data_IF_560841035965
#
_entry.id   IF_560841035965
#
_cell.length_a   1.000
_cell.length_b   1.000
_cell.length_c   1.000
_cell.angle_alpha   90.00
_cell.angle_beta   90.00
_cell.angle_gamma   90.00
#
_symmetry.space_group_name_H-M   'P 1'
#
loop_
_entity.id
_entity.type
_entity.pdbx_description
1 polymer ?
#
# COMPACT_ATOMS: atom_id res chain seq x y z
N UNK A 1 25.50 -22.32 -26.69
CA UNK A 1 25.06 -22.31 -28.01
C UNK A 1 26.35 -22.02 -28.97
N UNK A 2 27.06 -22.68 -29.22
CA UNK A 2 27.98 -22.58 -30.68
C UNK A 2 27.02 -22.76 -31.91
N UNK A 3 26.34 -23.85 -32.11
CA UNK A 3 25.33 -23.57 -33.31
C UNK A 3 25.48 -22.42 -33.99
N UNK A 4 24.63 -21.72 -32.97
CA UNK A 4 24.31 -19.60 -33.65
C UNK A 4 25.01 -19.29 -34.18
N UNK A 5 26.15 -19.27 -33.57
CA UNK A 5 27.61 -18.44 -34.46
C UNK A 5 27.49 -19.05 -35.73
N UNK A 6 27.57 -20.40 -35.56
CA UNK A 6 27.88 -21.08 -36.68
C UNK A 6 26.98 -20.84 -38.06
N UNK A 7 25.65 -20.69 -37.73
CA UNK A 7 24.62 -21.19 -38.88
C UNK A 7 24.41 -19.52 -39.27
N UNK A 8 24.89 -18.29 -38.62
CA UNK A 8 24.99 -16.90 -39.51
C UNK A 8 26.36 -16.12 -39.80
N UNK A 9 27.60 -16.92 -39.07
CA UNK A 9 28.59 -16.87 -39.63
C UNK A 9 29.22 -17.06 -40.96
N UNK A 10 28.93 -18.50 -41.24
CA UNK A 10 28.95 -19.24 -42.54
C UNK A 10 28.68 -18.19 -43.61
N UNK A 11 27.26 -18.22 -43.75
CA UNK A 11 26.68 -17.08 -44.91
C UNK A 11 27.32 -15.68 -45.09
N UNK A 12 27.72 -15.15 -43.68
CA UNK A 12 27.98 -13.57 -43.67
C UNK A 12 29.48 -13.93 -44.39
N UNK A 13 30.22 -15.00 -43.93
CA UNK A 13 31.70 -15.17 -44.63
C UNK A 13 31.81 -15.58 -45.95
N UNK A 14 30.39 -16.15 -46.68
CA UNK A 14 30.58 -16.30 -48.08
C UNK A 14 30.27 -15.20 -48.32
N UNK A 15 29.58 -13.63 -48.21
CA UNK A 15 29.31 -13.09 -48.46
C UNK A 15 30.49 -11.79 -48.36
N UNK A 16 31.28 -11.87 -47.20
CA UNK A 16 32.67 -11.23 -47.50
C UNK A 16 33.39 -12.02 -47.72
N UNK A 17 34.11 -13.08 -48.33
CA UNK A 17 35.11 -13.97 -49.25
C UNK A 17 34.61 -13.46 -50.60
N UNK A 18 33.32 -13.19 -50.96
CA UNK A 18 32.53 -12.70 -52.66
C UNK A 18 33.15 -11.58 -52.75
N UNK A 19 33.03 -9.97 -51.38
CA UNK A 19 32.78 -8.79 -51.05
C UNK A 19 34.42 -8.20 -51.79
N UNK A 20 35.38 -8.93 -51.34
CA UNK A 20 36.52 -8.71 -51.31
C UNK A 20 37.43 -8.38 -52.57
N UNK A 21 36.70 -9.07 -53.68
CA UNK A 21 36.88 -8.86 -54.63
C UNK A 21 36.22 -7.78 -55.81
N UNK A 22 35.37 -6.85 -55.40
CA UNK A 22 35.34 -5.58 -55.72
C UNK A 22 35.08 -4.58 -55.45
N UNK A 23 35.01 -3.29 -55.47
CA UNK A 23 34.91 -1.81 -54.60
C UNK A 23 33.89 -0.56 -54.82
N UNK A 24 32.63 -1.11 -55.36
CA UNK A 24 32.22 0.59 -55.19
C UNK A 24 30.46 -0.45 -54.82
N UNK A 25 30.20 -1.53 -54.82
CA UNK A 25 29.07 -1.79 -54.30
C UNK A 25 29.21 -2.64 -52.56
N UNK A 26 30.12 -2.44 -52.00
CA UNK A 26 31.03 -2.99 -50.90
C UNK A 26 30.26 -2.39 -49.79
N UNK A 27 30.31 -0.95 -49.64
CA UNK A 27 30.21 0.08 -48.64
C UNK A 27 28.83 0.13 -48.26
N UNK A 28 27.57 -0.04 -49.07
CA UNK A 28 26.36 0.26 -48.79
C UNK A 28 26.51 -1.70 -48.11
N UNK A 29 26.61 -2.49 -48.84
CA UNK A 29 26.14 -4.15 -48.25
C UNK A 29 27.09 -4.21 -46.91
N UNK A 30 27.80 -3.26 -46.36
CA UNK A 30 29.21 -3.50 -45.49
C UNK A 30 28.07 -2.98 -44.67
N UNK A 31 27.35 -1.73 -44.80
CA UNK A 31 26.64 -0.64 -43.50
C UNK A 31 25.54 -1.80 -43.07
N UNK A 32 24.53 -2.68 -44.25
CA UNK A 32 23.31 -3.16 -43.46
C UNK A 32 23.81 -4.29 -42.83
N UNK A 33 25.05 -5.27 -43.36
CA UNK A 33 25.52 -6.34 -42.46
C UNK A 33 25.57 -6.13 -41.53
N UNK A 34 26.27 -4.99 -41.54
CA UNK A 34 26.87 -4.41 -39.95
C UNK A 34 25.54 -3.75 -39.00
N UNK A 35 24.48 -3.45 -39.24
CA UNK A 35 23.62 -3.01 -38.61
C UNK A 35 22.27 -4.11 -38.25
N UNK A 36 22.84 -5.50 -38.96
CA UNK A 36 22.29 -6.65 -38.49
C UNK A 36 22.39 -7.19 -37.59
N UNK A 37 24.30 -7.54 -37.80
CA UNK A 37 24.89 -8.01 -36.91
C UNK A 37 24.98 -7.43 -35.52
N UNK A 38 24.95 -6.18 -35.31
CA UNK A 38 25.35 -5.46 -33.99
C UNK A 38 23.74 -5.45 -33.36
N UNK A 39 22.48 -5.50 -34.11
CA UNK A 39 21.58 -6.38 -33.54
C UNK A 39 21.44 -7.39 -32.76
N UNK A 40 21.85 -9.12 -33.43
CA UNK A 40 21.93 -9.94 -32.97
C UNK A 40 21.66 -10.60 -31.42
N UNK A 41 22.73 -10.11 -30.98
CA UNK A 41 23.54 -10.19 -29.57
C UNK A 41 22.00 -9.87 -28.76
N UNK A 42 21.06 -8.53 -29.18
CA UNK A 42 20.25 -8.27 -28.35
C UNK A 42 18.76 -9.20 -28.74
N UNK A 43 18.62 -9.70 -29.62
CA UNK A 43 17.75 -10.79 -30.02
C UNK A 43 17.92 -11.75 -29.47
N UNK A 44 19.19 -12.51 -29.13
CA UNK A 44 19.37 -13.84 -28.25
C UNK A 44 18.77 -13.27 -26.82
N UNK A 45 19.17 -12.56 -26.20
CA UNK A 45 19.01 -12.16 -24.80
C UNK A 45 17.17 -11.81 -25.04
N UNK A 46 16.45 -11.53 -25.79
CA UNK A 46 15.14 -11.74 -25.82
C UNK A 46 14.78 -12.86 -26.43
N UNK A 47 15.36 -13.88 -26.85
CA UNK A 47 15.14 -15.43 -26.89
C UNK A 47 15.22 -15.45 -25.77
N UNK A 48 16.32 -15.61 -24.98
CA UNK A 48 15.95 -16.12 -23.68
C UNK A 48 15.22 -16.14 -22.43
N UNK A 49 14.98 -14.28 -22.60
CA UNK A 49 14.15 -14.12 -21.59
C UNK A 49 13.18 -13.88 -21.57
N UNK A 50 12.39 -14.43 -22.85
CA UNK A 50 10.96 -14.25 -23.35
C UNK A 50 10.50 -15.22 -24.29
N UNK A 51 11.32 -16.62 -22.95
CA UNK A 51 11.10 -17.96 -24.39
C UNK A 51 9.36 -18.11 -24.08
N UNK A 52 8.57 -17.97 -23.41
CA UNK A 52 7.38 -17.99 -23.61
C UNK A 52 6.16 -17.16 -24.37
N UNK A 53 6.75 -15.96 -24.50
CA UNK A 53 5.94 -15.12 -25.33
C UNK A 53 5.85 -15.66 -26.98
N UNK A 54 4.89 -15.98 -27.13
CA UNK A 54 5.07 -17.05 -28.64
C UNK A 54 5.03 -16.01 -30.06
N UNK A 55 4.39 -14.35 -29.58
CA UNK A 55 4.24 -13.21 -30.37
C UNK A 55 5.97 -12.85 -30.93
N UNK A 56 6.82 -12.46 -29.32
CA UNK A 56 7.91 -12.23 -29.48
C UNK A 56 8.79 -13.14 -29.98
N UNK A 57 8.56 -14.61 -29.85
CA UNK A 57 9.27 -15.53 -30.73
C UNK A 57 9.04 -15.78 -31.73
N UNK A 58 8.06 -15.61 -32.79
CA UNK A 58 7.44 -15.37 -34.06
C UNK A 58 8.70 -14.52 -34.46
N UNK A 59 8.08 -12.84 -34.23
CA UNK A 59 9.08 -12.05 -34.58
C UNK A 59 10.64 -12.14 -34.77
N UNK A 60 11.33 -12.71 -33.54
CA UNK A 60 12.57 -12.78 -33.74
C UNK A 60 12.80 -14.31 -34.80
N UNK A 61 12.05 -15.02 -35.25
CA UNK A 61 12.25 -16.19 -36.32
C UNK A 61 11.88 -15.75 -37.56
N UNK A 62 10.88 -14.53 -37.89
CA UNK A 62 10.89 -13.60 -38.59
C UNK A 62 12.04 -12.93 -39.33
N UNK A 63 12.71 -12.51 -38.17
CA UNK A 63 14.46 -11.56 -38.53
C UNK A 63 15.46 -12.56 -38.99
N UNK A 64 15.12 -14.16 -38.41
CA UNK A 64 16.27 -15.06 -38.85
C UNK A 64 16.23 -15.76 -39.98
N UNK A 65 14.74 -15.50 -40.32
CA UNK A 65 14.25 -16.07 -41.79
C UNK A 65 14.89 -15.29 -42.69
N UNK A 66 14.56 -13.87 -42.19
CA UNK A 66 14.48 -12.76 -43.90
C UNK A 66 16.52 -12.59 -43.42
N UNK A 67 17.25 -12.69 -42.59
CA UNK A 67 18.68 -13.11 -42.20
C UNK A 67 18.81 -14.18 -43.57
N UNK A 68 18.81 -15.53 -43.43
CA UNK A 68 19.38 -16.17 -44.55
C UNK A 68 18.81 -16.00 -45.76
N UNK A 69 17.06 -15.65 -45.73
CA UNK A 69 16.86 -15.16 -47.36
C UNK A 69 18.29 -13.93 -48.11
N UNK A 70 18.05 -12.88 -47.10
CA UNK A 70 19.12 -12.42 -47.57
C UNK A 70 20.76 -12.38 -47.99
N UNK A 71 21.00 -13.66 -47.16
CA UNK A 71 22.34 -14.51 -47.29
C UNK A 71 22.37 -15.24 -48.96
N UNK A 72 21.39 -15.69 -48.57
CA UNK A 72 21.12 -16.65 -49.90
C UNK A 72 20.86 -16.20 -51.68
N UNK A 73 20.19 -14.84 -50.98
CA UNK A 73 19.92 -14.22 -52.28
C UNK A 73 21.59 -13.77 -52.92
N UNK A 74 21.67 -12.79 -51.69
CA UNK A 74 23.05 -11.98 -52.02
C UNK A 74 24.25 -13.95 -52.09
N UNK A 75 24.15 -14.42 -52.08
CA UNK A 75 25.15 -15.99 -52.46
C UNK A 75 24.82 -15.89 -54.11
N UNK A 76 23.67 -16.12 -54.78
CA UNK A 76 22.97 -16.47 -55.60
C UNK A 76 23.02 -15.50 -56.99
N UNK A 77 23.25 -14.43 -56.07
CA UNK A 77 23.08 -12.90 -57.08
C UNK A 77 24.90 -13.16 -57.85
N UNK A 78 25.59 -13.60 -56.69
CA UNK A 78 27.30 -13.28 -57.22
C UNK A 78 27.32 -14.64 -58.29
N UNK A 79 26.94 -15.62 -57.73
CA UNK A 79 27.04 -17.01 -58.75
C UNK A 79 26.71 -17.12 -59.75
N UNK A 80 25.86 -16.02 -60.14
CA UNK A 80 25.03 -16.48 -61.77
C UNK A 80 24.98 -15.35 -62.92
N UNK A 81 26.58 -14.69 -62.93
CA UNK A 81 26.76 -13.54 -64.05
C UNK A 81 28.53 -13.38 -64.00
N UNK A 82 28.78 -13.56 -65.12
CA UNK A 82 30.21 -13.42 -65.71
C UNK A 82 30.02 -11.65 -65.64
N UNK A 83 30.56 -11.38 -64.77
CA UNK A 83 31.09 -9.64 -65.48
C UNK A 83 31.16 -8.89 -66.45
N UNK A 84 30.23 -7.76 -66.66
CA UNK A 84 30.77 -6.44 -67.13
C UNK A 84 29.61 -5.46 -67.41
N UNK A 85 28.28 -6.06 -68.23
CA UNK A 85 27.95 -5.49 -69.18
C UNK A 85 25.98 -4.64 -68.85
N UNK A 86 25.88 -4.74 -67.55
CA UNK A 86 24.20 -4.67 -67.21
C UNK A 86 24.35 -3.52 -66.27
N UNK A 87 25.21 -3.11 -65.54
CA UNK A 87 25.75 -2.89 -63.83
C UNK A 87 24.83 -1.41 -63.57
N UNK A 88 23.57 -0.74 -64.08
CA UNK A 88 22.94 0.18 -64.35
C UNK A 88 21.45 -0.56 -63.93
N UNK A 89 21.12 -1.40 -64.37
CA UNK A 89 20.06 -2.34 -64.36
C UNK A 89 19.72 -3.03 -63.40
N UNK A 90 21.22 -3.93 -63.12
CA UNK A 90 22.01 -4.53 -61.94
C UNK A 90 21.65 -3.43 -60.33
N UNK A 91 21.96 -2.26 -60.57
CA UNK A 91 21.56 -1.60 -59.48
C UNK A 91 20.30 -0.97 -58.83
N UNK A 92 19.64 -1.06 -60.28
CA UNK A 92 18.28 -0.93 -59.50
C UNK A 92 17.62 -2.06 -59.62
N UNK A 93 17.81 -2.94 -59.57
CA UNK A 93 16.87 -4.89 -59.27
C UNK A 93 17.73 -5.09 -58.24
N UNK A 94 19.25 -5.14 -57.64
CA UNK A 94 19.60 -5.29 -56.67
C UNK A 94 18.71 -4.00 -55.28
N UNK A 95 18.65 -2.94 -55.52
CA UNK A 95 17.97 -2.00 -54.72
C UNK A 95 16.75 -2.85 -54.14
N UNK A 96 15.57 -2.70 -55.53
CA UNK A 96 14.61 -2.90 -54.82
C UNK A 96 14.34 -4.66 -53.85
N UNK A 97 15.37 -5.79 -54.84
CA UNK A 97 15.46 -7.05 -54.08
C UNK A 97 15.85 -7.17 -52.43
N UNK A 98 16.71 -6.00 -52.50
CA UNK A 98 17.45 -5.80 -50.89
C UNK A 98 16.53 -4.95 -50.33
N UNK A 99 15.83 -3.91 -50.77
CA UNK A 99 14.72 -3.14 -50.34
C UNK A 99 13.80 -4.08 -49.19
N UNK A 100 13.32 -4.46 -49.93
CA UNK A 100 12.25 -5.42 -49.68
C UNK A 100 12.36 -6.40 -48.38
N UNK A 101 13.36 -6.89 -48.37
CA UNK A 101 14.11 -7.38 -47.41
C UNK A 101 14.26 -6.62 -46.05
N UNK A 102 14.95 -5.48 -46.37
CA UNK A 102 15.51 -4.71 -45.26
C UNK A 102 13.90 -4.04 -44.88
N UNK A 103 12.71 -3.85 -45.73
CA UNK A 103 11.31 -3.49 -44.93
C UNK A 103 11.15 -4.18 -43.94
N UNK A 104 11.79 -5.59 -44.64
CA UNK A 104 11.02 -6.71 -43.39
C UNK A 104 11.62 -6.92 -42.34
N UNK A 105 12.90 -6.56 -42.71
CA UNK A 105 13.73 -6.69 -41.37
C UNK A 105 13.63 -5.65 -40.48
N UNK A 106 13.46 -4.39 -40.73
CA UNK A 106 13.15 -3.12 -39.87
C UNK A 106 12.10 -2.91 -39.55
N UNK A 107 10.78 -3.77 -40.46
CA UNK A 107 9.48 -4.07 -39.17
C UNK A 107 9.24 -5.21 -38.36
N UNK A 108 10.08 -6.07 -38.09
CA UNK A 108 9.85 -7.30 -37.66
C UNK A 108 10.80 -6.64 -36.30
N UNK A 109 11.95 -5.77 -36.63
CA UNK A 109 13.02 -5.18 -35.47
C UNK A 109 11.54 -4.13 -34.82
N UNK A 110 11.23 -3.21 -35.13
CA UNK A 110 9.97 -2.46 -34.91
C UNK A 110 9.03 -3.21 -34.02
N UNK A 111 8.17 -4.05 -34.47
CA UNK A 111 7.50 -5.04 -33.77
C UNK A 111 7.88 -5.64 -32.22
N UNK A 112 9.31 -6.39 -32.43
CA UNK A 112 9.80 -6.62 -31.05
C UNK A 112 10.27 -5.65 -30.39
N UNK A 113 10.92 -4.45 -31.00
CA UNK A 113 11.03 -3.22 -30.24
C UNK A 113 10.16 -2.77 -28.74
N UNK A 114 8.60 -2.68 -29.74
CA UNK A 114 7.61 -2.29 -29.18
C UNK A 114 6.87 -3.41 -28.91
N UNK A 115 7.25 -4.62 -28.59
CA UNK A 115 7.19 -5.99 -27.97
C UNK A 115 7.56 -5.91 -26.06
N UNK A 116 8.67 -6.30 -26.70
CA UNK A 116 9.79 -5.90 -25.65
C UNK A 116 9.51 -4.57 -24.79
N UNK A 117 9.53 -3.83 -25.25
CA UNK A 117 8.91 -2.13 -24.40
C UNK A 117 7.39 -2.43 -23.60
N UNK A 118 6.86 -3.04 -24.37
CA UNK A 118 5.20 -3.08 -23.85
C UNK A 118 5.07 -4.39 -22.74
N UNK A 119 6.30 -5.64 -22.87
CA UNK A 119 6.23 -6.49 -21.31
C UNK A 119 6.88 -6.32 -20.62
N UNK A 120 7.93 -5.78 -21.57
CA UNK A 120 8.99 -4.80 -19.76
C UNK A 120 8.12 -3.43 -18.86
N UNK A 121 7.02 -2.90 -19.50
CA UNK A 121 6.14 -1.86 -18.72
C UNK A 121 5.44 -2.90 -18.13
N UNK A 122 4.60 -3.86 -18.68
CA UNK A 122 3.39 -4.20 -17.67
C UNK A 122 4.15 -5.20 -16.84
N UNK A 123 5.98 -5.98 -16.97
CA UNK A 123 6.15 -6.46 -15.60
C UNK A 123 6.64 -5.90 -14.40
N UNK A 124 7.22 -4.37 -15.01
CA UNK A 124 7.72 -3.28 -13.84
C UNK A 124 6.25 -2.95 -13.17
N UNK A 125 4.93 -2.86 -13.97
CA UNK A 125 3.94 -2.05 -13.29
C UNK A 125 3.38 -3.08 -12.40
N UNK A 126 3.40 -4.79 -12.92
CA UNK A 126 3.00 -5.46 -12.15
C UNK A 126 3.92 -5.71 -10.72
N UNK A 127 5.04 -5.86 -10.43
CA UNK A 127 6.09 -5.86 -9.75
C UNK A 127 5.64 -4.62 -8.82
N UNK A 128 5.54 -3.73 -9.07
CA UNK A 128 5.04 -2.19 -8.72
C UNK A 128 3.88 -2.83 -8.15
N UNK A 129 2.89 -3.09 -8.39
CA UNK A 129 1.75 -3.23 -7.48
C UNK A 129 1.41 -4.47 -6.49
N UNK A 130 2.46 -5.52 -6.90
CA UNK A 130 2.52 -6.27 -5.86
C UNK A 130 3.50 -5.94 -4.53
N UNK A 131 4.49 -5.26 -4.66
CA UNK A 131 4.83 -4.32 -3.97
C UNK A 131 4.54 -3.62 -3.01
N UNK A 132 4.01 -2.55 -3.97
CA UNK A 132 2.92 -1.39 -3.07
C UNK A 132 1.98 -2.08 -1.92
N UNK A 133 0.98 -3.12 -2.45
CA UNK A 133 -0.09 -3.71 -1.71
C UNK A 133 0.75 -4.65 -0.34
N UNK A 134 1.98 -5.47 -0.95
CA UNK A 134 2.50 -6.10 0.19
C UNK A 134 3.07 -5.00 1.35
N UNK A 135 3.49 -4.01 0.68
CA UNK A 135 4.01 -2.66 2.07
C UNK A 135 2.69 -2.34 2.87
N UNK A 136 1.75 -2.07 1.53
CA UNK A 136 0.66 -1.18 2.65
C UNK A 136 -0.16 -2.37 3.53
N UNK A 137 -0.39 -3.55 3.19
CA UNK A 137 -0.90 -4.52 4.12
C UNK A 137 0.02 -4.82 5.18
N UNK A 138 0.97 -4.33 5.05
CA UNK A 138 2.26 -4.63 6.37
C UNK A 138 1.77 -3.44 6.99
N UNK A 139 1.95 -2.02 7.00
CA UNK A 139 1.87 -1.01 7.24
C UNK A 139 0.32 -1.14 7.95
N UNK A 140 -0.55 -1.95 7.82
CA UNK A 140 -1.76 -1.59 8.20
C UNK A 140 -2.34 -2.68 9.66
N UNK A 141 -1.24 -4.02 9.39
CA UNK A 141 -1.18 -5.28 10.08
C UNK A 141 0.12 -4.75 11.35
N UNK A 142 1.17 -4.37 11.31
CA UNK A 142 1.47 -3.28 12.14
C UNK A 142 1.10 -2.61 12.58
N UNK A 143 0.30 -1.60 12.23
CA UNK A 143 -0.63 -0.41 13.12
C UNK A 143 -1.08 -0.97 13.95
N UNK A 144 -2.04 -2.33 13.50
CA UNK A 144 -3.07 -2.97 14.61
C UNK A 144 -2.93 -3.90 15.50
N UNK A 145 -1.08 -4.42 15.50
CA UNK A 145 -0.55 -5.43 16.31
C UNK A 145 -0.20 -4.28 17.17
N UNK A 146 0.41 -2.48 16.77
CA UNK A 146 0.83 -1.73 17.68
C UNK A 146 -0.56 -1.40 19.04
N UNK A 147 -1.21 -1.15 17.85
CA UNK A 147 -2.82 -0.51 18.60
C UNK A 147 -3.54 -1.70 20.19
N UNK A 148 -3.34 -3.04 19.32
CA UNK A 148 -3.43 -3.99 20.44
C UNK A 148 -2.78 -4.36 21.45
N UNK A 149 -1.41 -4.25 20.98
CA UNK A 149 -0.10 -4.31 22.18
C UNK A 149 -0.36 -2.96 23.15
N UNK A 150 -0.36 -1.83 22.94
CA UNK A 150 -0.78 -0.93 23.49
C UNK A 150 -1.96 -1.03 24.81
N UNK A 151 -3.13 -1.04 23.99
CA UNK A 151 -4.24 -1.59 24.79
C UNK A 151 -4.37 -2.07 25.81
N UNK A 152 -3.70 -3.49 25.42
CA UNK A 152 -3.05 -4.40 26.29
C UNK A 152 -2.71 -3.73 27.47
N UNK A 153 -1.43 -3.38 27.33
CA UNK A 153 -0.49 -2.34 28.45
C UNK A 153 -1.01 -1.38 29.21
N UNK A 154 -2.24 -1.06 28.69
CA UNK A 154 -3.21 0.07 29.62
C UNK A 154 -3.93 -0.36 30.72
N UNK A 155 -4.08 -2.00 30.35
CA UNK A 155 -4.92 -2.91 31.45
C UNK A 155 -5.56 -2.42 32.33
N UNK A 156 -6.80 -2.10 31.96
CA UNK A 156 -8.20 -1.59 32.06
C UNK A 156 -8.41 -2.12 33.07
N UNK A 157 -9.52 -1.41 34.20
CA UNK A 157 -10.49 -2.46 34.98
C UNK A 157 -11.45 -2.85 34.29
N UNK A 158 -12.09 -4.06 34.18
CA UNK A 158 -13.74 -4.48 33.58
C UNK A 158 -14.82 -3.78 34.16
N UNK A 159 -15.34 -2.98 33.29
CA UNK A 159 -16.22 -2.41 33.59
C UNK A 159 -17.79 -3.08 33.06
N UNK A 160 -17.21 -3.35 32.00
CA UNK A 160 -18.56 -4.60 31.40
C UNK A 160 -19.12 -5.57 32.15
N UNK A 161 -18.64 -5.92 32.92
CA UNK A 161 -19.01 -7.13 34.30
C UNK A 161 -19.93 -6.48 35.03
N UNK A 162 -19.59 -5.15 35.48
CA UNK A 162 -20.07 -4.52 36.87
C UNK A 162 -21.57 -4.03 35.90
N UNK A 163 -21.63 -3.56 34.33
CA UNK A 163 -22.26 -2.32 34.18
C UNK A 163 -23.52 -4.43 34.05
N UNK A 164 -22.96 -5.36 33.24
CA UNK A 164 -23.84 -6.43 33.38
C UNK A 164 -24.65 -6.68 34.62
N UNK A 165 -23.83 -7.05 35.50
CA UNK A 165 -24.53 -6.74 37.02
C UNK A 165 -25.55 -6.01 37.33
N UNK A 166 -25.22 -4.57 37.29
CA UNK A 166 -26.35 -3.45 37.75
C UNK A 166 -27.22 -3.55 36.55
N UNK A 167 -27.40 -4.05 35.41
CA UNK A 167 -28.30 -4.02 34.62
C UNK A 167 -29.07 -5.25 34.59
N UNK A 168 -28.92 -6.47 35.32
CA UNK A 168 -29.44 -7.60 36.03
C UNK A 168 -30.43 -7.34 36.73
N UNK A 169 -29.87 -6.53 37.81
CA UNK A 169 -30.49 -5.84 39.20
C UNK A 169 -31.14 -5.24 39.24
N UNK A 170 -31.42 -4.37 37.88
CA UNK A 170 -32.08 -3.11 37.93
C UNK A 170 -33.35 -3.67 37.46
N UNK A 171 -34.20 -2.42 38.14
CA UNK A 171 -36.11 -2.69 37.69
C UNK A 171 -36.15 -1.78 36.43
N UNK A 172 -36.80 -2.18 35.51
CA UNK A 172 -37.45 -1.27 34.54
C UNK A 172 -38.51 -0.97 35.16
N UNK A 173 -38.50 0.90 35.05
CA UNK A 173 -38.96 1.99 34.86
C UNK A 173 -38.63 2.79 36.49
N UNK A 174 -37.91 2.32 36.98
CA UNK A 174 -37.23 2.88 38.29
C UNK A 174 -35.90 3.79 37.83
N UNK A 175 -35.42 4.81 38.41
CA UNK A 175 -34.71 5.84 37.94
C UNK A 175 -35.32 7.08 37.22
N UNK A 176 -35.96 6.51 36.18
CA UNK A 176 -36.66 7.98 34.99
C UNK A 176 -36.92 9.06 36.17
N UNK A 177 -37.57 9.30 36.97
CA UNK A 177 -37.88 10.80 38.08
C UNK A 177 -36.34 11.24 37.44
N UNK A 178 -35.73 10.86 37.72
CA UNK A 178 -34.45 11.86 37.91
C UNK A 178 -34.65 13.04 36.58
N UNK A 179 -34.77 12.13 35.06
CA UNK A 179 -34.80 13.07 33.98
C UNK A 179 -35.72 14.42 34.04
N UNK A 180 -36.38 14.34 34.94
CA UNK A 180 -38.10 15.57 35.37
C UNK A 180 -37.20 16.60 36.34
N UNK A 181 -35.87 16.21 36.85
CA UNK A 181 -35.48 16.94 37.75
C UNK A 181 -34.22 18.39 37.41
N UNK A 182 -35.64 19.70 37.74
CA UNK A 182 -34.63 20.84 37.49
C UNK A 182 -32.80 20.54 37.00
N UNK A 183 -32.42 19.84 38.23
CA UNK A 183 -30.90 19.67 39.00
C UNK A 183 -30.30 18.95 37.46
N UNK A 184 -30.78 17.93 36.78
CA UNK A 184 -30.60 16.99 36.15
C UNK A 184 -30.37 17.61 35.01
N UNK A 185 -31.47 18.10 34.63
CA UNK A 185 -31.91 19.82 33.39
C UNK A 185 -30.73 20.45 33.29
N UNK A 186 -30.66 21.24 33.59
CA UNK A 186 -29.76 22.15 34.47
C UNK A 186 -28.30 21.30 34.30
N UNK A 187 -28.09 20.24 34.36
CA UNK A 187 -26.63 20.09 34.44
C UNK A 187 -26.59 19.14 33.35
N UNK A 188 -27.21 19.10 31.90
CA UNK A 188 -27.64 18.50 31.31
C UNK A 188 -27.35 19.27 29.85
N UNK A 189 -27.92 20.51 30.49
CA UNK A 189 -27.97 21.61 29.20
C UNK A 189 -27.40 22.28 29.59
N UNK A 190 -26.63 23.05 30.86
CA UNK A 190 -26.45 24.40 31.39
C UNK A 190 -24.82 24.20 30.75
N UNK A 191 -24.56 23.86 29.66
CA UNK A 191 -23.11 23.95 29.29
C UNK A 191 -23.36 25.28 28.70
N UNK A 192 -22.46 26.18 29.76
CA UNK A 192 -22.51 27.58 29.23
C UNK A 192 -20.76 27.59 28.86
N UNK A 193 -20.00 28.48 28.31
CA UNK A 193 -18.84 28.73 27.58
C UNK A 193 -17.60 29.20 29.07
N UNK A 194 -18.08 29.51 29.83
CA UNK A 194 -17.78 30.04 30.95
C UNK A 194 -16.99 28.82 32.50
N UNK A 195 -18.29 27.82 32.13
CA UNK A 195 -17.69 26.89 33.09
C UNK A 195 -17.87 25.29 32.44
N UNK A 196 -16.81 25.02 32.04
CA UNK A 196 -17.38 23.53 30.65
C UNK A 196 -17.25 22.27 31.89
N UNK A 197 -16.87 22.01 33.09
CA UNK A 197 -17.09 20.94 33.82
C UNK A 197 -18.47 21.50 35.01
N UNK A 198 -19.25 20.25 34.68
CA UNK A 198 -20.67 20.48 35.47
C UNK A 198 -20.87 19.07 35.99
N UNK A 199 -20.92 19.00 37.26
CA UNK A 199 -20.73 17.95 37.91
C UNK A 199 -22.07 17.87 38.44
N UNK A 200 -22.95 16.32 38.55
CA UNK A 200 -23.83 15.64 38.88
C UNK A 200 -23.66 15.20 40.63
N UNK A 201 -23.98 15.76 41.48
CA UNK A 201 -23.09 15.02 42.80
C UNK A 201 -25.06 14.41 42.93
N UNK A 202 -24.85 13.02 43.00
CA UNK A 202 -26.19 11.93 43.97
C UNK A 202 -25.57 11.66 45.15
N UNK A 203 -26.79 11.88 46.11
CA UNK A 203 -26.52 11.97 47.58
C UNK A 203 -27.73 11.16 48.39
N UNK A 204 -27.28 10.35 48.87
CA UNK A 204 -28.57 9.74 49.49
C UNK A 204 -27.94 8.56 50.28
N UNK A 205 -28.51 7.90 51.28
CA UNK A 205 -28.06 6.76 52.70
C UNK A 205 -27.83 5.54 51.48
N UNK A 206 -27.21 4.74 52.69
CA UNK A 206 -26.65 3.61 52.16
C UNK A 206 -27.71 2.71 51.60
N UNK A 207 -28.29 1.72 50.40
CA UNK A 207 -28.81 0.88 50.05
C UNK A 207 -30.01 2.03 49.33
N UNK A 208 -30.15 3.46 49.19
CA UNK A 208 -30.79 4.77 48.42
C UNK A 208 -30.95 4.34 46.78
N UNK A 209 -30.24 3.24 46.18
CA UNK A 209 -29.82 3.37 44.92
C UNK A 209 -29.37 3.77 44.55
N UNK A 210 -28.27 5.09 44.21
CA UNK A 210 -27.32 6.01 44.09
C UNK A 210 -26.55 5.10 42.93
N UNK A 211 -26.13 3.78 42.84
CA UNK A 211 -25.54 3.19 41.75
C UNK A 211 -26.15 3.25 40.82
N UNK A 212 -27.65 2.27 40.61
CA UNK A 212 -29.15 2.55 39.75
C UNK A 212 -29.26 3.07 39.13
N UNK A 213 -28.93 4.75 39.68
CA UNK A 213 -29.70 5.85 39.19
C UNK A 213 -28.40 6.25 38.34
N UNK A 214 -27.12 6.29 38.78
CA UNK A 214 -25.74 6.69 38.45
C UNK A 214 -25.92 5.67 36.63
N UNK A 215 -26.05 4.57 36.88
CA UNK A 215 -25.67 3.52 35.85
C UNK A 215 -26.95 4.18 34.82
N UNK A 216 -28.28 4.06 35.05
CA UNK A 216 -29.37 4.74 34.54
C UNK A 216 -29.19 5.97 33.65
N UNK A 217 -28.38 6.64 34.39
CA UNK A 217 -27.95 8.48 33.75
C UNK A 217 -27.46 7.90 33.10
N UNK A 218 -26.14 6.76 32.49
CA UNK A 218 -25.12 6.49 32.15
C UNK A 218 -25.40 5.98 30.17
N UNK A 219 -26.96 5.07 31.11
CA UNK A 219 -27.27 4.35 29.53
C UNK A 219 -27.83 5.41 28.85
N UNK A 220 -28.97 6.66 29.61
CA UNK A 220 -29.56 7.51 29.48
C UNK A 220 -28.46 8.35 28.26
N UNK A 221 -27.33 9.03 28.78
CA UNK A 221 -27.02 9.22 27.66
C UNK A 221 -25.87 8.50 26.42
N UNK A 222 -25.29 7.91 27.35
CA UNK A 222 -25.21 6.22 25.94
C UNK A 222 -25.84 6.15 24.64
N UNK A 223 -27.44 6.24 25.12
CA UNK A 223 -28.46 6.34 24.00
C UNK A 223 -28.19 7.97 22.77
N UNK A 224 -27.90 8.81 23.49
CA UNK A 224 -28.17 10.56 23.24
C UNK A 224 -27.07 10.61 22.24
N UNK A 225 -25.94 9.66 22.27
CA UNK A 225 -25.07 10.22 21.63
C UNK A 225 -23.72 10.89 21.79
N UNK A 226 -23.63 10.46 23.23
CA UNK A 226 -23.11 11.04 24.15
C UNK A 226 -21.78 10.26 23.88
N UNK A 227 -20.43 10.44 23.92
CA UNK A 227 -19.16 9.43 24.51
C UNK A 227 -19.17 9.30 25.86
N UNK A 228 -19.75 8.11 26.63
CA UNK A 228 -19.67 8.27 27.60
C UNK A 228 -18.87 7.05 28.51
N UNK A 229 -17.85 7.44 28.86
CA UNK A 229 -16.77 6.53 29.77
C UNK A 229 -17.18 6.39 31.58
N UNK A 230 -17.11 5.53 31.64
CA UNK A 230 -17.09 4.49 33.39
C UNK A 230 -16.26 4.10 33.91
N UNK A 231 -16.07 4.16 35.30
CA UNK A 231 -15.79 4.08 36.42
C UNK A 231 -16.10 3.82 37.83
N UNK A 232 -15.90 2.83 38.36
CA UNK A 232 -16.07 2.43 39.66
C UNK A 232 -15.34 2.55 40.52
N UNK A 233 -15.08 3.42 41.51
CA UNK A 233 -14.39 2.93 42.62
C UNK A 233 -15.29 2.32 43.72
N UNK A 234 -14.38 1.56 44.33
CA UNK A 234 -15.16 0.18 45.19
C UNK A 234 -13.82 0.72 46.79
N UNK A 235 -14.84 0.34 47.47
CA UNK A 235 -14.29 -0.14 49.09
C UNK A 235 -13.93 -1.42 49.64
N UNK A 236 -14.83 -1.79 49.07
CA UNK A 236 -14.44 -3.68 48.90
C UNK A 236 -12.59 -3.74 48.73
N UNK A 237 -12.17 -4.69 49.84
CA UNK A 237 -10.87 -5.17 50.02
C UNK A 237 -10.16 -5.45 48.92
N UNK A 238 -11.01 -6.72 48.36
CA UNK A 238 -10.38 -7.79 47.44
C UNK A 238 -10.51 -6.90 45.79
N UNK A 239 -10.69 -5.32 45.38
CA UNK A 239 -10.89 -4.91 45.04
C UNK A 239 -10.09 -3.53 44.84
N UNK A 240 -9.05 -3.42 45.80
CA UNK A 240 -8.56 -2.29 46.23
C UNK A 240 -7.39 -1.43 45.41
N UNK A 241 -7.35 -2.49 43.82
CA UNK A 241 -6.65 -1.94 42.86
C UNK A 241 -7.58 -0.53 41.91
N UNK A 242 -8.98 -0.57 42.19
CA UNK A 242 -9.65 0.16 41.72
C UNK A 242 -9.78 1.61 42.76
N UNK A 243 -8.89 2.06 43.61
CA UNK A 243 -8.82 3.34 44.66
C UNK A 243 -7.59 3.59 43.83
N UNK A 244 -6.80 3.15 43.07
CA UNK A 244 -5.71 3.68 42.41
C UNK A 244 -5.87 4.74 41.47
N UNK A 245 -5.20 5.80 41.27
CA UNK A 245 -5.12 6.88 39.99
C UNK A 245 -4.96 6.08 38.72
N UNK A 246 -4.26 5.06 39.00
CA UNK A 246 -3.40 4.29 37.60
C UNK A 246 -4.51 3.82 37.07
N UNK A 247 -5.29 3.24 38.02
CA UNK A 247 -6.48 2.08 37.38
C UNK A 247 -7.35 3.20 36.60
N UNK A 248 -7.73 4.15 37.56
CA UNK A 248 -8.66 5.22 36.78
C UNK A 248 -7.97 5.54 36.11
N UNK A 249 -6.83 6.03 35.25
CA UNK A 249 -6.61 6.78 34.20
C UNK A 249 -6.70 5.49 32.77
N UNK A 250 -5.67 4.66 32.86
CA UNK A 250 -5.53 3.75 32.45
C UNK A 250 -6.93 3.10 31.59
N UNK A 251 -8.02 2.90 32.27
CA UNK A 251 -9.69 2.27 32.56
C UNK A 251 -10.45 3.28 31.27
N UNK A 252 -10.13 5.23 31.55
CA UNK A 252 -11.10 5.88 31.08
C UNK A 252 -10.50 6.29 29.86
N UNK A 253 -8.67 5.92 29.81
CA UNK A 253 -8.29 6.54 28.40
C UNK A 253 -8.30 4.89 27.40
N UNK A 254 -8.49 3.86 28.06
CA UNK A 254 -8.61 2.83 27.38
C UNK A 254 -10.15 2.67 26.36
N UNK A 255 -11.39 3.33 27.11
CA UNK A 255 -12.16 3.39 26.84
C UNK A 255 -12.52 4.77 26.13
N UNK A 256 -11.76 5.73 25.99
CA UNK A 256 -11.70 6.84 25.13
C UNK A 256 -11.15 6.42 23.75
N UNK A 257 -9.80 5.93 23.82
CA UNK A 257 -9.02 4.89 22.52
C UNK A 257 -10.07 4.03 21.82
N UNK A 258 -11.33 3.48 22.47
CA UNK A 258 -12.03 2.38 21.82
C UNK A 258 -13.47 2.86 21.44
N UNK A 259 -14.07 3.80 22.88
CA UNK A 259 -15.52 3.98 22.24
C UNK A 259 -15.41 5.06 21.34
N UNK A 260 -14.43 6.36 20.89
CA UNK A 260 -14.67 7.15 20.25
C UNK A 260 -14.41 6.84 18.58
N UNK A 261 -15.45 7.55 17.65
CA UNK A 261 -15.24 7.63 16.28
C UNK A 261 -13.89 8.97 16.23
N UNK A 262 -13.29 9.11 16.54
CA UNK A 262 -12.23 10.43 16.52
C UNK A 262 -11.62 10.00 15.36
N UNK A 263 -11.65 11.20 14.68
CA UNK A 263 -10.59 11.62 13.51
C UNK A 263 -9.40 10.70 13.65
N UNK A 264 -9.11 9.97 12.61
CA UNK A 264 -8.10 8.47 12.62
C UNK A 264 -6.80 9.15 13.30
N UNK A 265 -5.96 10.31 12.67
CA UNK A 265 -5.11 11.17 13.08
C UNK A 265 -4.92 10.90 14.59
N UNK A 266 -6.18 11.90 15.67
CA UNK A 266 -5.87 12.08 16.76
C UNK A 266 -5.87 10.72 17.55
N UNK A 267 -6.30 10.15 17.42
CA UNK A 267 -6.49 8.51 18.30
C UNK A 267 -5.29 8.12 17.84
N UNK A 268 -4.74 7.79 16.73
CA UNK A 268 -3.66 7.41 16.19
C UNK A 268 -2.41 8.45 16.26
N UNK A 269 -2.32 9.12 17.00
CA UNK A 269 -1.36 9.97 17.68
C UNK A 269 -1.09 9.75 19.36
N UNK A 270 -2.33 9.91 19.67
CA UNK A 270 -2.43 9.49 21.25
C UNK A 270 -2.16 8.05 21.19
N UNK A 271 -2.56 7.19 20.39
CA UNK A 271 -1.41 5.58 20.85
C UNK A 271 -0.15 5.69 20.42
N UNK A 272 0.28 6.49 19.91
CA UNK A 272 1.65 6.23 19.40
C UNK A 272 2.64 7.64 21.22
N UNK A 273 1.89 8.14 21.64
CA UNK A 273 2.62 8.87 22.58
C UNK A 273 2.99 7.96 23.73
N UNK A 274 1.63 7.12 23.88
CA UNK A 274 1.43 6.27 24.80
C UNK A 274 2.13 4.82 24.65
N UNK A 275 2.49 4.72 23.32
CA UNK A 275 2.94 3.41 22.99
C UNK A 275 4.62 3.99 23.43
N UNK A 276 4.75 5.16 23.35
CA UNK A 276 6.47 5.75 23.55
C UNK A 276 6.37 5.86 25.24
N UNK A 277 5.39 6.04 25.83
CA UNK A 277 5.13 5.82 27.38
C UNK A 277 5.54 4.70 28.36
N UNK A 278 5.03 3.49 27.37
CA UNK A 278 5.34 2.38 27.64
C UNK A 278 6.37 1.42 27.69
N UNK A 279 7.09 1.77 26.49
CA UNK A 279 8.63 1.85 26.55
C UNK A 279 9.03 1.77 27.29
N UNK A 280 9.16 3.26 28.02
CA UNK A 280 10.11 4.13 29.14
C UNK A 280 10.46 3.50 30.67
N UNK A 281 10.84 3.25 31.02
CA UNK A 281 10.77 2.59 32.81
C UNK A 281 9.38 3.76 33.55
N UNK A 282 9.95 4.62 32.95
CA UNK A 282 8.46 5.87 33.55
C UNK A 282 7.34 5.79 33.16
N UNK A 283 7.23 5.00 32.57
CA UNK A 283 5.76 4.51 32.15
C UNK A 283 4.81 3.96 33.28
N UNK A 284 4.97 4.27 34.78
CA UNK A 284 4.16 4.08 35.75
C UNK A 284 4.06 5.47 36.22
N UNK A 285 4.47 6.86 35.43
CA UNK A 285 4.05 8.21 36.01
C UNK A 285 2.52 7.99 35.90
N UNK A 286 1.34 8.79 37.11
CA UNK A 286 0.19 8.90 36.48
C UNK A 286 -0.08 10.08 35.57
N UNK A 287 1.05 11.11 36.59
CA UNK A 287 0.59 12.56 35.49
C UNK A 287 1.06 12.46 33.67
N UNK A 288 1.80 11.23 33.10
CA UNK A 288 2.07 11.16 31.95
C UNK A 288 0.63 11.10 31.25
N UNK A 289 0.03 10.19 32.00
CA UNK A 289 -1.00 9.20 31.14
C UNK A 289 -2.03 10.06 31.07
N UNK A 290 -2.35 10.79 32.70
CA UNK A 290 -3.24 11.68 32.64
C UNK A 290 -3.13 12.98 31.90
N UNK A 291 -2.31 13.67 31.17
CA UNK A 291 -2.15 14.89 30.45
C UNK A 291 -2.02 14.06 28.66
N UNK A 292 -2.39 12.67 28.70
CA UNK A 292 -2.90 12.21 27.37
C UNK A 292 -4.06 12.33 27.42
N UNK A 293 -4.81 11.57 28.27
CA UNK A 293 -6.46 11.83 28.86
C UNK A 293 -6.88 13.02 28.47
N UNK A 294 -6.43 14.20 29.12
CA UNK A 294 -6.40 15.60 29.09
C UNK A 294 -6.52 16.42 27.72
N UNK A 295 -5.29 15.71 27.17
CA UNK A 295 -5.42 16.36 25.46
C UNK A 295 -6.53 15.70 24.69
N UNK A 296 -6.76 14.52 25.14
CA UNK A 296 -8.10 13.40 24.17
C UNK A 296 -9.29 14.41 24.41
N UNK A 297 -9.59 14.32 25.64
CA UNK A 297 -10.61 14.73 26.17
C UNK A 297 -10.78 16.54 25.50
N UNK A 298 -9.91 17.29 25.47
CA UNK A 298 -9.84 18.67 25.26
C UNK A 298 -9.68 18.73 23.65
N UNK A 299 -9.21 17.44 22.98
CA UNK A 299 -8.84 17.62 21.46
C UNK A 299 -10.74 17.24 21.13
N UNK A 300 -12.06 17.08 21.59
CA UNK A 300 -12.88 16.67 21.19
C UNK A 300 -13.91 18.34 21.16
N UNK A 301 -13.15 19.08 22.06
CA UNK A 301 -14.03 20.43 22.01
C UNK A 301 -14.47 21.03 20.55
N UNK A 302 -14.77 21.64 19.94
CA UNK A 302 -15.13 22.02 19.20
C UNK A 302 -14.22 23.34 18.92
N UNK A 303 -13.75 23.98 17.93
CA UNK A 303 -12.43 24.91 17.42
C UNK A 303 -12.60 26.13 17.96
N UNK A 304 -13.94 26.49 18.40
CA UNK A 304 -14.57 27.75 19.01
C UNK A 304 -13.86 27.95 20.37
N UNK A 305 -13.68 26.81 21.18
CA UNK A 305 -13.34 26.77 23.19
C UNK A 305 -12.45 27.12 23.23
N UNK A 306 -11.73 28.44 23.91
CA UNK A 306 -10.03 28.99 23.97
C UNK A 306 -9.40 27.73 24.86
N UNK A 307 -8.71 27.30 24.56
CA UNK A 307 -7.37 26.53 25.32
C UNK A 307 -6.59 27.46 26.23
N UNK A 308 -6.80 27.06 27.39
CA UNK A 308 -6.41 27.35 28.73
C UNK A 308 -5.28 27.04 29.78
#
# INVERSE_FOLDING_TARGET
>A
MSWFRSVVWAPLKLVLLVLEKRDRGFERLGSYLTALVDALPRYNIYGEYFRNNTILQRALGNVYVSYIDFCLRAARYWESDGLVSSFKSISTSFDQQFHDIFVTINRSRDEIEKTVAAVSLLYVQGVKHITTELRETGIVQWRSEQRTKTLKWLSPIEIEQDNTTISKQWVQGTSEWILQTTKYTQWFEGQSEHEPLQILWLRGGVGSGKTFLAHFIAQTLASTNCNVLQYYFSAKQELGIRRTQMSFIRTILYQALVNTSLDTTSTLEALNRIRKISEKSEAQSPKKLWNELFRLVQGQAHPDIPRY
#
